data_IF_029019161112
#
_entry.id   IF_029019161112
#
_cell.length_a   1.000
_cell.length_b   1.000
_cell.length_c   1.000
_cell.angle_alpha   90.00
_cell.angle_beta   90.00
_cell.angle_gamma   90.00
#
_symmetry.space_group_name_H-M   'P 1'
#
loop_
_entity.id
_entity.type
_entity.pdbx_description
1 polymer ?
#
# COMPACT_ATOMS: atom_id res chain seq x y z
N UNK A 1 -14.97 11.29 -11.02
CA UNK A 1 -14.07 10.76 -11.78
C UNK A 1 -14.91 9.92 -12.69
N UNK A 2 -15.10 7.96 -12.47
CA UNK A 2 -15.48 6.86 -13.13
C UNK A 2 -16.38 7.58 -14.05
N UNK A 3 -17.82 8.04 -13.42
CA UNK A 3 -18.96 8.20 -13.99
C UNK A 3 -18.77 9.45 -15.63
N UNK A 4 -17.58 10.25 -15.46
CA UNK A 4 -17.37 11.19 -16.06
C UNK A 4 -16.33 10.98 -17.35
N UNK A 5 -15.88 9.21 -17.16
CA UNK A 5 -14.59 8.77 -17.94
C UNK A 5 -13.37 9.50 -18.05
N UNK A 6 -13.17 10.39 -16.78
CA UNK A 6 -11.88 11.16 -16.44
C UNK A 6 -10.32 10.42 -16.14
N UNK A 7 -10.24 9.10 -15.61
CA UNK A 7 -9.64 8.54 -15.20
C UNK A 7 -9.30 7.34 -16.42
N UNK A 8 -7.80 6.89 -16.81
CA UNK A 8 -7.40 6.07 -17.19
C UNK A 8 -7.58 4.60 -16.61
N UNK A 9 -6.88 5.20 -15.40
CA UNK A 9 -6.28 4.23 -14.05
C UNK A 9 -6.82 4.84 -12.99
N UNK A 10 -7.49 4.23 -12.03
CA UNK A 10 -7.29 4.65 -10.80
C UNK A 10 -6.75 4.51 -9.51
N UNK A 11 -6.14 5.18 -9.05
CA UNK A 11 -4.95 5.19 -7.59
C UNK A 11 -5.70 5.17 -6.41
N UNK A 12 -5.62 4.30 -5.93
CA UNK A 12 -5.90 3.92 -4.72
C UNK A 12 -5.05 3.99 -3.36
N UNK A 13 -4.95 4.38 -2.82
CA UNK A 13 -3.96 4.75 -1.22
C UNK A 13 -4.95 4.24 0.29
N UNK A 14 -3.76 3.19 0.61
CA UNK A 14 -4.54 2.50 1.94
C UNK A 14 -4.33 3.64 3.26
N UNK A 15 -3.92 4.46 3.27
CA UNK A 15 -3.90 5.68 3.93
C UNK A 15 -4.68 6.31 4.19
N UNK A 16 -5.16 7.16 2.80
CA UNK A 16 -5.83 8.57 2.69
C UNK A 16 -7.26 7.74 2.33
N UNK A 17 -7.81 6.98 2.29
CA UNK A 17 -9.39 6.86 2.42
C UNK A 17 -10.03 6.27 3.96
N UNK A 18 -11.26 6.06 4.56
CA UNK A 18 -11.81 5.59 5.25
C UNK A 18 -11.17 4.04 5.62
N UNK A 19 -10.12 3.60 5.26
CA UNK A 19 -9.88 2.28 5.63
C UNK A 19 -9.78 1.23 4.29
N UNK A 20 -9.77 -0.35 4.67
CA UNK A 20 -10.01 -1.10 3.72
C UNK A 20 -11.71 -1.20 3.17
N UNK A 21 -12.56 -0.49 4.04
CA UNK A 21 -14.23 -0.85 3.98
C UNK A 21 -14.05 0.10 2.62
N UNK A 22 -13.33 1.08 2.55
CA UNK A 22 -13.77 2.97 1.50
C UNK A 22 -12.92 2.08 0.63
N UNK A 23 -12.01 1.46 0.68
CA UNK A 23 -11.01 0.94 -0.16
C UNK A 23 -11.20 -0.18 -1.36
N UNK A 24 -12.33 -1.45 -0.71
CA UNK A 24 -13.48 -2.02 -1.05
C UNK A 24 -14.69 -1.83 -1.99
N UNK A 25 -15.26 -0.77 -1.82
CA UNK A 25 -16.14 0.37 -2.39
C UNK A 25 -15.35 0.47 -3.91
N UNK A 26 -13.97 1.47 -3.49
CA UNK A 26 -13.42 1.97 -4.66
C UNK A 26 -13.25 0.64 -5.49
N UNK A 27 -12.34 -0.30 -5.50
CA UNK A 27 -12.27 -1.09 -6.22
C UNK A 27 -13.37 -2.00 -6.65
N UNK A 28 -14.34 -2.38 -6.39
CA UNK A 28 -15.73 -2.64 -6.88
C UNK A 28 -16.27 -1.37 -7.78
N UNK A 29 -15.70 0.03 -7.74
CA UNK A 29 -17.00 0.82 -8.53
C UNK A 29 -15.53 0.84 -9.98
N UNK A 30 -14.38 0.89 -9.22
CA UNK A 30 -13.58 0.81 -10.61
C UNK A 30 -13.48 -0.45 -11.76
N UNK A 31 -13.83 -1.76 -10.85
CA UNK A 31 -14.24 -3.14 -11.76
C UNK A 31 -15.67 -2.38 -12.45
N UNK A 32 -16.77 -2.07 -12.24
CA UNK A 32 -18.11 -2.12 -13.03
C UNK A 32 -18.02 -0.96 -13.96
N UNK A 33 -16.73 0.02 -13.89
CA UNK A 33 -16.46 1.06 -14.84
C UNK A 33 -15.57 0.66 -15.53
N UNK A 34 -14.90 -0.34 -15.64
CA UNK A 34 -13.60 -0.89 -16.44
C UNK A 34 -12.37 -0.75 -16.27
N UNK A 35 -12.60 0.65 -15.00
CA UNK A 35 -11.31 1.52 -15.05
C UNK A 35 -10.26 0.14 -14.08
N UNK A 36 -9.38 0.03 -14.66
CA UNK A 36 -7.98 -0.87 -14.30
C UNK A 36 -7.08 0.30 -13.18
N UNK A 37 -7.03 -0.90 -11.57
CA UNK A 37 -6.34 -0.05 -10.21
C UNK A 37 -5.19 -0.36 -10.17
N UNK A 38 -4.24 1.35 -10.39
CA UNK A 38 -2.87 1.41 -10.39
C UNK A 38 -2.47 1.45 -8.96
N UNK A 39 -2.82 1.20 -7.97
CA UNK A 39 -2.43 1.57 -6.31
C UNK A 39 -1.18 2.56 -6.28
N UNK A 40 -1.38 3.63 -5.74
CA UNK A 40 -0.13 4.49 -4.99
C UNK A 40 0.40 3.52 -4.32
N UNK A 41 1.77 3.88 -4.07
CA UNK A 41 2.82 3.55 -2.77
C UNK A 41 3.75 4.44 -2.91
N UNK A 42 4.47 4.09 -1.78
CA UNK A 42 5.88 5.11 -1.54
C UNK A 42 5.21 6.27 -0.63
N UNK A 43 5.97 6.70 0.45
CA UNK A 43 6.03 6.90 1.65
C UNK A 43 5.80 5.73 2.90
N UNK A 44 6.17 6.42 4.30
CA UNK A 44 6.56 5.34 5.58
C UNK A 44 5.23 3.79 5.12
N UNK A 45 5.82 2.48 4.98
CA UNK A 45 4.76 1.63 4.76
C UNK A 45 3.73 1.71 3.83
N UNK A 46 3.31 2.46 2.83
CA UNK A 46 2.30 1.99 1.67
C UNK A 46 2.45 0.95 0.90
N UNK A 47 3.71 0.49 0.56
CA UNK A 47 4.25 -0.92 0.14
C UNK A 47 3.94 -1.66 0.75
N UNK A 48 3.99 -1.65 2.11
CA UNK A 48 3.62 -2.92 3.09
C UNK A 48 2.04 -3.00 3.23
N UNK A 49 1.10 -2.18 3.24
CA UNK A 49 -0.02 -1.84 3.39
C UNK A 49 -0.54 -2.47 1.41
N UNK A 50 -0.52 -1.54 0.68
CA UNK A 50 -1.14 -1.83 -0.58
C UNK A 50 -1.11 -2.89 -1.23
N UNK A 51 -0.17 -3.61 -1.43
CA UNK A 51 0.24 -5.06 -1.52
C UNK A 51 -1.09 -5.97 -1.27
N UNK A 52 -1.86 -5.87 0.10
CA UNK A 52 -2.79 -6.74 0.04
C UNK A 52 -4.37 -6.29 -0.38
N UNK A 53 -4.18 -5.18 -0.60
CA UNK A 53 -5.42 -4.59 -1.52
C UNK A 53 -5.44 -5.07 -3.02
N UNK A 54 -4.09 -4.78 -3.70
CA UNK A 54 -4.12 -5.67 -5.13
C UNK A 54 -4.20 -7.02 -5.51
N UNK A 55 -3.96 -7.58 -4.27
CA UNK A 55 -4.08 -9.08 -4.00
C UNK A 55 -5.48 -9.32 -3.88
N UNK A 56 -6.20 -8.82 -3.58
CA UNK A 56 -7.52 -8.56 -2.91
C UNK A 56 -8.58 -8.34 -4.41
N UNK A 57 -7.74 -7.54 -4.99
CA UNK A 57 -8.31 -7.17 -6.34
C UNK A 57 -8.49 -8.54 -7.22
N UNK A 58 -7.01 -8.84 -7.28
CA UNK A 58 -6.98 -9.99 -8.53
C UNK A 58 -7.56 -10.93 -7.93
N UNK A 59 -7.45 -11.56 -7.00
CA UNK A 59 -8.54 -12.44 -6.48
C UNK A 59 -9.81 -12.66 -6.68
N UNK A 60 -10.67 -11.78 -6.22
CA UNK A 60 -12.06 -11.93 -5.87
C UNK A 60 -12.85 -10.16 -6.24
N UNK A 61 -11.74 -9.72 -7.33
CA UNK A 61 -12.66 -8.29 -7.89
C UNK A 61 -12.50 -7.87 -8.86
N UNK A 62 -11.40 -8.15 -9.89
CA UNK A 62 -10.97 -7.96 -11.08
C UNK A 62 -10.50 -9.32 -12.16
N UNK A 63 -9.84 -10.37 -11.08
CA UNK A 63 -9.10 -11.51 -11.56
C UNK A 63 -8.20 -11.70 -12.77
N UNK A 64 -7.54 -10.44 -12.84
CA UNK A 64 -6.95 -10.00 -13.86
C UNK A 64 -5.53 -8.77 -13.48
N UNK A 65 -4.12 -9.00 -13.79
CA UNK A 65 -2.90 -7.85 -13.64
C UNK A 65 -2.95 -7.41 -14.66
N UNK A 66 -4.00 -7.95 -16.03
CA UNK A 66 -3.84 -6.72 -17.31
C UNK A 66 -3.73 -5.17 -16.90
N UNK A 67 -2.68 -4.46 -17.76
CA UNK A 67 -3.13 -3.01 -17.13
C UNK A 67 -2.86 -2.68 -15.80
N UNK A 68 -2.91 -3.40 -15.09
CA UNK A 68 -2.54 -2.93 -13.59
C UNK A 68 -1.39 -2.88 -13.04
N UNK A 69 -0.48 -2.32 -12.48
CA UNK A 69 0.98 -2.20 -11.53
C UNK A 69 0.65 -1.92 -10.08
N UNK A 70 1.35 -1.95 -9.26
CA UNK A 70 1.43 -1.56 -8.10
C UNK A 70 2.63 -0.95 -7.71
N UNK A 71 2.50 0.13 -7.72
CA UNK A 71 3.62 1.44 -6.92
C UNK A 71 4.79 0.68 -6.63
N UNK A 72 5.74 0.77 -6.62
CA UNK A 72 7.10 0.37 -5.59
C UNK A 72 8.19 1.74 -5.14
N UNK A 73 8.80 2.10 -4.26
CA UNK A 73 9.34 3.04 -3.52
C UNK A 73 10.75 2.33 -2.62
N UNK A 74 12.14 2.45 -2.94
CA UNK A 74 12.60 0.77 -2.05
C UNK A 74 13.34 2.05 -1.01
N UNK A 75 12.19 2.81 0.26
CA UNK A 75 12.98 3.10 1.27
C UNK A 75 12.02 2.74 2.59
N UNK A 76 12.62 2.52 3.77
CA UNK A 76 12.08 2.68 5.20
C UNK A 76 11.25 1.37 4.97
N UNK A 77 11.44 0.41 4.16
CA UNK A 77 11.17 -1.28 4.38
C UNK A 77 11.50 -1.65 5.94
N UNK A 78 12.85 -1.30 5.98
CA UNK A 78 13.64 -1.60 7.35
C UNK A 78 13.29 -1.71 8.49
N UNK A 79 12.57 -0.65 8.68
CA UNK A 79 11.37 -0.54 9.97
C UNK A 79 9.91 -1.18 10.30
N UNK A 80 9.78 -2.01 9.37
CA UNK A 80 8.66 -3.00 9.36
C UNK A 80 9.04 -4.56 10.02
N UNK A 81 8.46 -5.01 10.43
CA UNK A 81 8.04 -6.54 10.83
C UNK A 81 7.85 -7.51 9.82
N UNK A 82 7.48 -7.16 8.69
CA UNK A 82 6.96 -8.12 8.06
C UNK A 82 6.84 -6.67 6.56
N UNK A 83 8.68 -6.99 6.08
CA UNK A 83 8.39 -5.73 4.75
C UNK A 83 8.13 -6.88 3.79
N UNK A 84 7.79 -5.70 2.27
CA UNK A 84 7.07 -6.18 1.28
C UNK A 84 8.37 -6.90 0.91
N UNK A 85 8.20 -7.62 -0.07
CA UNK A 85 9.46 -8.61 -0.99
C UNK A 85 9.02 -8.67 -2.45
N UNK A 86 10.15 -8.05 -2.81
CA UNK A 86 10.33 -7.85 -4.46
C UNK A 86 10.98 -8.82 -4.84
N UNK A 87 10.21 -9.86 -6.01
CA UNK A 87 11.29 -10.41 -6.60
C UNK A 87 11.02 -10.64 -8.34
N UNK A 88 12.09 -10.28 -9.26
CA UNK A 88 11.70 -10.11 -10.53
C UNK A 88 10.80 -9.28 -10.74
N UNK A 89 11.03 -7.73 -10.25
CA UNK A 89 10.49 -6.43 -10.44
C UNK A 89 8.26 -6.93 -10.08
N UNK A 90 8.62 -7.90 -9.10
CA UNK A 90 7.07 -8.50 -8.53
C UNK A 90 6.80 -8.28 -7.16
N UNK A 91 5.62 -7.77 -6.55
CA UNK A 91 5.47 -8.39 -4.96
C UNK A 91 5.01 -9.43 -4.72
N UNK A 92 5.65 -10.00 -4.03
CA UNK A 92 5.46 -11.61 -3.70
C UNK A 92 4.18 -11.80 -2.46
N UNK A 93 3.56 -12.66 -2.65
CA UNK A 93 2.40 -12.39 -1.87
C UNK A 93 2.95 -12.32 -0.21
N UNK A 94 2.43 -11.86 0.80
CA UNK A 94 2.68 -11.46 1.97
C UNK A 94 2.43 -12.73 2.60
N UNK A 95 2.82 -13.84 3.57
CA UNK A 95 2.71 -15.05 4.45
C UNK A 95 2.81 -15.08 5.63
N UNK A 96 2.52 -13.81 6.54
CA UNK A 96 2.13 -13.58 7.92
C UNK A 96 1.46 -13.03 7.96
N UNK A 97 0.04 -13.39 9.11
CA UNK A 97 -1.05 -12.88 9.20
C UNK A 97 -0.93 -11.22 9.91
N UNK A 98 -1.80 -10.74 9.32
CA UNK A 98 -2.48 -9.21 9.46
C UNK A 98 -2.07 -8.47 8.43
N UNK A 99 -1.84 -6.84 8.53
CA UNK A 99 -1.60 -6.24 7.19
C UNK A 99 -0.41 -5.75 7.12
N UNK A 100 0.42 -6.13 7.72
CA UNK A 100 1.95 -5.92 7.78
C UNK A 100 2.52 -4.45 8.07
N UNK A 101 1.24 -3.95 8.96
CA UNK A 101 1.21 -1.97 9.65
C UNK A 101 2.61 -2.26 10.75
N UNK A 102 3.19 -3.61 10.92
CA UNK A 102 3.68 -3.70 12.63
C UNK A 102 5.02 -2.77 12.39
N UNK A 103 5.15 -1.88 13.16
CA UNK A 103 6.66 -1.34 12.94
C UNK A 103 7.52 -1.67 13.96
N UNK A 104 8.91 -1.62 13.79
CA UNK A 104 9.67 -2.57 14.61
C UNK A 104 9.69 -1.48 16.30
N UNK A 105 9.83 -2.24 17.18
CA UNK A 105 9.60 -1.33 18.72
C UNK A 105 10.60 0.24 18.20
N UNK A 106 11.97 -0.50 18.03
CA UNK A 106 13.13 -0.14 17.93
C UNK A 106 12.77 1.48 17.26
N UNK A 107 12.33 1.09 15.72
CA UNK A 107 12.53 2.31 15.06
C UNK A 107 10.79 2.89 15.62
N UNK A 108 10.17 2.87 16.39
CA UNK A 108 9.46 3.86 17.06
C UNK A 108 9.93 4.08 18.16
N UNK A 109 11.19 3.84 18.31
CA UNK A 109 11.68 4.78 19.89
C UNK A 109 12.45 5.58 19.19
N UNK A 110 13.26 4.78 18.34
CA UNK A 110 14.36 6.32 17.81
C UNK A 110 13.88 7.09 17.02
N UNK A 111 12.67 7.50 16.14
CA UNK A 111 11.91 8.37 15.37
C UNK A 111 10.79 8.93 16.01
N UNK A 112 10.22 8.95 17.21
CA UNK A 112 9.33 9.16 17.96
C UNK A 112 9.38 10.51 17.35
N UNK A 113 8.52 11.42 17.04
CA UNK A 113 8.84 12.82 17.33
C UNK A 113 8.28 13.46 18.65
N UNK A 114 8.85 14.56 19.59
CA UNK A 114 10.05 15.19 18.88
C UNK A 114 11.39 14.38 19.85
N UNK A 115 10.86 13.24 20.72
CA UNK A 115 11.81 13.19 21.77
C UNK A 115 12.77 11.81 21.34
N UNK A 116 12.16 11.61 20.34
CA UNK A 116 13.05 10.09 19.69
C UNK A 116 14.49 10.52 19.49
N UNK A 117 15.86 9.95 20.03
CA UNK A 117 16.88 9.95 19.84
C UNK A 117 17.54 10.83 17.91
N UNK A 118 16.96 10.42 17.27
CA UNK A 118 16.78 11.41 16.12
C UNK A 118 17.12 12.72 15.67
N UNK A 119 15.61 12.67 16.99
CA UNK A 119 15.34 14.60 16.47
C UNK A 119 16.05 15.29 17.71
N UNK A 120 16.78 14.54 18.17
CA UNK A 120 17.35 15.42 19.56
C UNK A 120 18.50 15.41 19.11
N UNK A 121 19.08 16.47 18.54
CA UNK A 121 20.05 17.08 17.82
C UNK A 121 21.39 18.01 18.88
N UNK A 122 20.71 17.93 19.84
CA UNK A 122 22.01 18.90 20.70
C UNK A 122 22.17 18.25 21.81
N UNK A 123 22.67 17.11 21.49
CA UNK A 123 23.77 16.33 22.90
C UNK A 123 25.11 16.20 22.04
#
# INVERSE_FOLDING_TARGET
MLQANALQFCQIDSCRLGGVNEVLAVLLLAAKFHVPVCPHAGGVGLCELVQHLSMIDFVVVSGTWENRVIEFADHLHEHFEDPCIIKNARYVAPSRPGYSTQMKENSRQQYSFPNGPIWNTDS
#
